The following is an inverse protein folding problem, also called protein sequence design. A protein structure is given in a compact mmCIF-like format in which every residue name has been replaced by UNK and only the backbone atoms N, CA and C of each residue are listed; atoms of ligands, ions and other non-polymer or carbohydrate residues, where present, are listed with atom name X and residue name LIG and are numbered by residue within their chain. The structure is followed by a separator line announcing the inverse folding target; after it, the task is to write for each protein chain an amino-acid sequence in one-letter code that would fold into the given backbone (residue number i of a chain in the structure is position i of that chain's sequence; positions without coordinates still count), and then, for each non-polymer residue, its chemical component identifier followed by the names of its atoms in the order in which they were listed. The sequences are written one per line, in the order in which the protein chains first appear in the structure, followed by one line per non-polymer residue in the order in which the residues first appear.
data_IF_607216470341
#
_entry.id   IF_607216470341
#
_cell.length_a   1.000
_cell.length_b   1.000
_cell.length_c   1.000
_cell.angle_alpha   90.00
_cell.angle_beta   90.00
_cell.angle_gamma   90.00
#
_symmetry.space_group_name_H-M   'P 1'
#
loop_
_entity.id
_entity.type
_entity.pdbx_description
1 polymer ?
#
# COMPACT_ATOMS: atom_id res chain seq x y z
N UNK A 1 6.65 -17.51 -14.24
CA UNK A 1 4.72 -16.00 -13.69
C UNK A 1 4.44 -16.66 -12.42
N UNK A 2 4.99 -15.89 -11.27
CA UNK A 2 4.22 -15.70 -10.34
C UNK A 2 3.09 -14.75 -9.94
N UNK A 3 1.72 -15.03 -9.93
CA UNK A 3 0.65 -14.49 -9.96
C UNK A 3 0.92 -13.54 -8.50
N UNK A 4 0.70 -12.28 -8.44
CA UNK A 4 0.13 -11.70 -7.71
C UNK A 4 -0.72 -12.29 -6.19
N UNK A 5 -0.35 -12.47 -4.95
CA UNK A 5 -1.58 -13.14 -4.54
C UNK A 5 -2.74 -12.42 -4.35
N UNK A 6 -3.55 -13.17 -4.78
CA UNK A 6 -5.35 -12.19 -4.82
C UNK A 6 -5.78 -12.43 -3.75
N UNK A 7 -6.23 -11.13 -3.46
CA UNK A 7 -6.90 -10.90 -2.36
C UNK A 7 -7.69 -11.77 -1.60
N UNK A 8 -7.64 -12.81 -0.96
CA UNK A 8 -8.78 -13.30 -1.32
C UNK A 8 -10.07 -12.76 0.07
N UNK A 9 -10.80 -12.85 -0.50
CA UNK A 9 -11.99 -12.72 0.32
C UNK A 9 -13.16 -13.46 0.81
N UNK A 10 -13.72 -13.63 2.27
CA UNK A 10 -14.49 -14.48 2.79
C UNK A 10 -15.47 -14.41 2.02
N UNK A 11 -16.12 -15.94 1.62
CA UNK A 11 -17.30 -15.71 1.13
C UNK A 11 -18.49 -15.76 1.66
N UNK A 12 -18.60 -15.39 2.50
CA UNK A 12 -19.71 -15.04 3.40
C UNK A 12 -20.18 -13.77 3.53
N UNK A 13 -19.11 -13.15 4.12
CA UNK A 13 -19.31 -11.69 4.34
C UNK A 13 -18.66 -10.30 2.93
N UNK A 14 -17.59 -10.85 2.24
CA UNK A 14 -17.01 -10.50 1.35
C UNK A 14 -15.85 -9.27 1.98
N UNK A 15 -15.43 -9.26 3.43
CA UNK A 15 -14.15 -9.38 3.87
C UNK A 15 -12.85 -9.54 3.11
N UNK A 16 -11.98 -8.62 3.25
CA UNK A 16 -10.95 -9.12 2.89
C UNK A 16 -9.97 -9.97 3.75
N UNK A 17 -9.37 -10.88 3.48
CA UNK A 17 -8.80 -11.86 4.39
C UNK A 17 -7.65 -11.27 4.33
N UNK A 18 -6.96 -10.73 5.40
CA UNK A 18 -5.27 -10.30 5.32
C UNK A 18 -4.57 -11.00 7.15
N UNK A 19 -5.50 -11.78 7.39
CA UNK A 19 -4.96 -13.09 8.63
C UNK A 19 -5.31 -14.28 8.56
N UNK A 20 -5.88 -14.53 9.95
CA UNK A 20 -6.27 -16.10 9.83
C UNK A 20 -7.57 -15.99 9.26
N UNK A 21 -7.43 -17.03 8.19
CA UNK A 21 -8.79 -17.70 7.70
C UNK A 21 -9.13 -19.02 7.86
N UNK A 22 -10.19 -19.78 7.50
CA UNK A 22 -10.18 -21.00 7.28
C UNK A 22 -10.40 -21.21 5.63
N UNK A 23 -10.19 -22.04 5.16
CA UNK A 23 -10.12 -23.04 3.79
C UNK A 23 -10.58 -23.91 3.58
N UNK A 24 -11.09 -24.28 3.12
CA UNK A 24 -11.79 -25.89 2.15
C UNK A 24 -10.10 -26.09 1.49
N UNK A 25 -9.90 -27.58 1.66
CA UNK A 25 -8.59 -27.69 0.87
C UNK A 25 -9.02 -28.50 -0.21
N UNK A 26 -10.68 -28.31 -0.92
CA UNK A 26 -10.99 -29.18 -1.69
C UNK A 26 -11.64 -28.13 -2.86
N UNK A 27 -11.92 -26.83 -2.64
CA UNK A 27 -12.51 -25.98 -3.07
C UNK A 27 -12.04 -24.72 -2.67
N UNK A 28 -12.53 -23.86 -3.44
CA UNK A 28 -11.84 -22.31 -3.39
C UNK A 28 -12.69 -21.57 -1.80
N UNK A 29 -13.68 -22.48 -1.13
CA UNK A 29 -14.49 -21.83 -0.44
C UNK A 29 -13.23 -21.19 1.08
N UNK A 30 -13.25 -20.12 1.22
CA UNK A 30 -12.70 -19.42 2.55
C UNK A 30 -13.86 -18.67 2.86
N UNK A 31 -13.07 -18.64 4.23
CA UNK A 31 -14.08 -17.83 5.10
C UNK A 31 -13.40 -17.08 6.53
N UNK A 32 -13.59 -15.91 7.23
CA UNK A 32 -12.85 -15.61 8.05
C UNK A 32 -13.54 -16.05 9.54
N UNK A 33 -12.70 -16.02 10.41
CA UNK A 33 -13.02 -16.51 11.36
C UNK A 33 -14.13 -16.37 12.30
N UNK A 34 -14.71 -14.61 12.11
CA UNK A 34 -15.75 -14.20 12.80
C UNK A 34 -17.15 -15.34 12.07
N UNK A 35 -17.08 -15.09 10.76
CA UNK A 35 -17.88 -15.57 9.88
C UNK A 35 -17.83 -16.99 10.07
N UNK A 36 -17.01 -17.72 10.11
CA UNK A 36 -16.88 -19.49 10.40
C UNK A 36 -17.42 -19.77 12.08
N UNK A 37 -17.46 -18.70 13.04
CA UNK A 37 -18.06 -18.68 13.99
C UNK A 37 -19.14 -18.70 14.79
N UNK A 38 -19.67 -17.36 13.37
CA UNK A 38 -21.11 -16.49 13.62
C UNK A 38 -21.31 -16.51 11.86
N UNK A 39 -22.14 -17.76 11.68
CA UNK A 39 -22.53 -16.78 9.47
C UNK A 39 -23.49 -16.67 9.72
N UNK A 40 -23.60 -15.56 8.71
CA UNK A 40 -25.08 -15.12 8.15
C UNK A 40 -26.11 -16.51 8.29
N UNK A 41 -26.76 -15.50 9.26
CA UNK A 41 -28.67 -16.39 8.83
C UNK A 41 -29.04 -16.61 7.39
N UNK A 42 -29.30 -18.00 7.52
CA UNK A 42 -29.79 -18.72 5.83
C UNK A 42 -30.81 -17.81 6.09
N UNK A 43 -31.98 -16.68 6.36
CA UNK A 43 -33.55 -16.41 5.86
C UNK A 43 -33.21 -15.08 7.03
N UNK A 44 -33.44 -13.73 6.61
CA UNK A 44 -33.87 -12.64 7.08
C UNK A 44 -35.18 -12.22 7.01
N UNK A 45 -36.00 -12.26 7.85
CA UNK A 45 -37.79 -12.31 7.97
C UNK A 45 -37.78 -11.11 7.84
N UNK A 46 -36.91 -9.71 8.04
CA UNK A 46 -37.39 -8.62 8.42
C UNK A 46 -36.09 -7.90 8.27
N UNK A 47 -35.88 -7.63 6.90
CA UNK A 47 -34.20 -6.91 6.72
C UNK A 47 -34.88 -4.88 6.70
N UNK A 48 -34.00 -4.70 6.60
CA UNK A 48 -34.00 -3.17 6.55
C UNK A 48 -33.57 -2.52 5.77
N UNK A 49 -33.05 -3.90 4.55
CA UNK A 49 -32.46 -2.81 3.31
C UNK A 49 -33.93 -3.17 2.28
N UNK A 50 -34.65 -3.88 2.66
CA UNK A 50 -36.20 -4.28 1.44
C UNK A 50 -36.89 -4.67 2.66
N UNK A 51 -38.38 -4.99 1.68
CA UNK A 51 -39.33 -5.42 2.43
C UNK A 51 -39.72 -6.55 2.92
N UNK A 52 -39.63 -6.93 1.92
CA UNK A 52 -39.48 -8.87 2.20
C UNK A 52 -38.11 -9.63 2.42
N UNK A 53 -38.69 -10.69 3.20
CA UNK A 53 -37.65 -11.94 3.45
C UNK A 53 -36.62 -12.44 2.69
N UNK A 54 -35.13 -12.30 2.96
CA UNK A 54 -34.10 -12.44 2.37
C UNK A 54 -33.70 -14.11 2.85
N UNK A 55 -33.66 -14.86 1.78
CA UNK A 55 -32.81 -16.19 2.42
C UNK A 55 -31.58 -15.95 1.32
N UNK A 56 -29.96 -16.77 2.15
CA UNK A 56 -29.12 -16.92 1.43
C UNK A 56 -29.21 -17.73 -0.51
N UNK A 57 -28.53 -17.20 -0.95
CA UNK A 57 -28.56 -17.62 -2.28
C UNK A 57 -26.99 -18.41 -2.29
N UNK A 58 -26.55 -19.45 -2.27
CA UNK A 58 -24.93 -20.38 -2.49
C UNK A 58 -24.84 -20.52 -3.58
N UNK A 59 -25.48 -20.48 -5.26
CA UNK A 59 -24.62 -20.29 -6.19
C UNK A 59 -24.00 -19.38 -6.92
N UNK A 60 -22.46 -19.42 -6.83
CA UNK A 60 -21.52 -18.49 -7.49
C UNK A 60 -22.06 -18.06 -8.70
N UNK A 61 -23.00 -17.25 -8.87
CA UNK A 61 -23.31 -16.31 -10.25
C UNK A 61 -23.04 -15.01 -9.94
N UNK A 62 -22.53 -14.06 -11.07
CA UNK A 62 -22.63 -12.90 -10.73
C UNK A 62 -23.79 -12.41 -10.61
N UNK A 63 -24.19 -11.30 -9.80
CA UNK A 63 -25.06 -10.12 -9.24
C UNK A 63 -25.06 -8.58 -9.45
N UNK A 64 -25.85 -7.78 -9.30
CA UNK A 64 -25.74 -6.65 -9.01
C UNK A 64 -26.57 -6.44 -7.82
N UNK A 65 -25.55 -5.70 -6.81
CA UNK A 65 -26.64 -5.55 -5.61
C UNK A 65 -27.93 -4.54 -5.47
N UNK A 66 -28.95 -5.18 -5.31
CA UNK A 66 -30.24 -3.94 -5.22
C UNK A 66 -30.50 -3.17 -4.05
N UNK A 67 -29.23 -3.24 -3.02
CA UNK A 67 -28.89 -1.68 -2.06
C UNK A 67 -27.81 -1.04 -2.96
N UNK A 68 -26.38 -1.61 -2.91
CA UNK A 68 -25.71 -0.90 -3.49
C UNK A 68 -25.25 -0.11 -4.74
N UNK A 69 -25.63 -1.15 -5.33
CA UNK A 69 -25.68 -1.20 -7.15
C UNK A 69 -24.05 -1.57 -7.80
N UNK A 70 -23.64 -2.47 -6.66
CA UNK A 70 -22.22 -3.15 -6.88
C UNK A 70 -22.36 -4.25 -7.70
N UNK A 71 -21.30 -4.73 -9.07
CA UNK A 71 -21.36 -5.70 -9.49
C UNK A 71 -20.12 -6.35 -8.40
N UNK A 72 -21.19 -7.72 -7.74
CA UNK A 72 -20.03 -8.91 -7.50
C UNK A 72 -19.75 -10.23 -8.10
N UNK A 73 -18.65 -10.71 -7.33
CA UNK A 73 -18.24 -11.91 -8.34
C UNK A 73 -18.48 -12.66 -7.44
N UNK A 74 -19.28 -14.12 -7.11
CA UNK A 74 -18.63 -15.02 -6.87
C UNK A 74 -18.51 -15.34 -5.47
N UNK A 75 -19.39 -14.90 -4.42
CA UNK A 75 -19.58 -14.83 -3.15
C UNK A 75 -21.31 -14.94 -2.78
N UNK A 76 -21.55 -15.17 -1.75
CA UNK A 76 -22.84 -15.83 -1.38
C UNK A 76 -23.82 -14.49 -0.89
N UNK A 77 -25.03 -13.92 -1.81
CA UNK A 77 -25.48 -13.27 -1.32
C UNK A 77 -26.79 -13.38 -1.07
N UNK A 78 -27.76 -12.27 -0.39
CA UNK A 78 -29.45 -12.64 -0.53
C UNK A 78 -30.09 -12.39 -1.28
N UNK A 79 -30.95 -13.26 -1.62
CA UNK A 79 -32.02 -13.08 -2.48
C UNK A 79 -33.53 -13.10 -1.97
N UNK A 80 -34.09 -12.17 -2.76
CA UNK A 80 -35.35 -12.03 -2.07
C UNK A 80 -36.21 -12.61 -3.79
N UNK A 81 -36.59 -13.80 -3.63
CA UNK A 81 -37.50 -14.50 -4.57
C UNK A 81 -38.69 -13.86 -4.66
N UNK A 82 -39.55 -12.96 -4.18
CA UNK A 82 -40.92 -11.96 -4.66
C UNK A 82 -40.21 -10.64 -5.84
N UNK A 83 -39.22 -10.12 -5.13
CA UNK A 83 -38.86 -8.94 -5.85
C UNK A 83 -37.80 -9.53 -7.27
N UNK A 84 -37.39 -10.68 -7.46
CA UNK A 84 -35.95 -10.77 -8.00
C UNK A 84 -35.13 -9.98 -7.58
N UNK A 85 -34.39 -9.27 -6.47
CA UNK A 85 -33.41 -8.76 -6.16
C UNK A 85 -32.64 -9.46 -5.13
N UNK A 86 -31.26 -9.24 -5.43
CA UNK A 86 -29.91 -9.76 -4.76
C UNK A 86 -29.51 -9.08 -4.24
N UNK A 87 -28.49 -9.22 -3.15
CA UNK A 87 -28.21 -8.20 -2.04
C UNK A 87 -26.90 -8.94 -1.34
N UNK A 88 -25.40 -7.73 -1.57
CA UNK A 88 -24.48 -8.16 -0.70
C UNK A 88 -25.36 -8.32 0.45
N UNK A 89 -24.33 -9.10 1.76
CA UNK A 89 -24.91 -9.52 2.72
C UNK A 89 -24.29 -8.48 3.86
N UNK A 90 -23.34 -7.93 3.75
CA UNK A 90 -23.60 -6.74 4.66
C UNK A 90 -24.53 -5.64 4.17
N UNK A 91 -24.47 -5.54 2.85
CA UNK A 91 -26.01 -4.47 2.51
C UNK A 91 -26.98 -5.13 2.76
N UNK A 92 -27.44 -6.50 2.99
CA UNK A 92 -28.68 -6.81 3.82
C UNK A 92 -29.11 -6.06 4.79
N UNK A 93 -27.93 -5.58 5.69
CA UNK A 93 -28.32 -5.39 7.09
C UNK A 93 -28.53 -3.86 7.17
N UNK A 94 -28.18 -3.19 5.85
CA UNK A 94 -28.73 -1.65 6.04
C UNK A 94 -29.25 -0.99 5.92
N UNK A 95 -30.32 -0.05 6.75
CA UNK A 95 -31.31 0.80 6.70
C UNK A 95 -31.66 1.82 5.66
N UNK A 96 -32.40 1.96 5.28
CA UNK A 96 -32.66 2.86 4.06
C UNK A 96 -32.98 4.55 4.80
N UNK A 97 -32.84 4.29 6.09
CA UNK A 97 -32.61 5.57 7.38
C UNK A 97 -31.88 5.15 8.09
N UNK A 98 -30.72 5.82 8.86
CA UNK A 98 -29.59 6.18 9.74
C UNK A 98 -29.54 6.88 10.60
N UNK A 99 -29.36 6.82 11.83
CA UNK A 99 -28.53 7.68 12.82
C UNK A 99 -27.06 7.57 12.27
N UNK A 100 -26.63 8.26 12.04
CA UNK A 100 -25.02 8.42 11.94
C UNK A 100 -24.05 8.98 12.68
N UNK A 101 -23.33 8.40 12.94
CA UNK A 101 -22.59 8.52 14.14
C UNK A 101 -21.28 9.68 13.68
N UNK A 102 -20.64 10.56 12.31
CA UNK A 102 -20.15 11.63 12.14
C UNK A 102 -21.12 12.33 12.09
N UNK A 103 -22.47 12.52 11.67
CA UNK A 103 -23.88 13.32 11.18
C UNK A 103 -25.02 13.55 12.52
N UNK A 104 -24.63 13.34 13.54
CA UNK A 104 -25.72 12.93 15.02
C UNK A 104 -27.17 14.07 14.81
N UNK A 105 -26.77 14.74 14.26
CA UNK A 105 -28.60 16.14 14.22
C UNK A 105 -29.27 15.80 13.51
N UNK A 106 -29.16 14.47 12.77
CA UNK A 106 -30.37 14.82 11.76
C UNK A 106 -30.25 12.97 10.93
N UNK A 107 -31.01 12.03 11.02
CA UNK A 107 -30.87 11.05 9.93
C UNK A 107 -30.27 11.14 8.75
N UNK A 108 -29.40 10.54 8.34
CA UNK A 108 -29.48 10.40 6.90
C UNK A 108 -30.34 9.56 6.21
N UNK A 109 -30.78 10.00 4.86
CA UNK A 109 -32.07 8.87 3.87
C UNK A 109 -30.93 8.48 3.14
N UNK A 110 -31.40 7.41 2.64
CA UNK A 110 -30.61 6.35 1.43
C UNK A 110 -31.47 6.88 -0.23
N UNK A 111 -30.56 7.68 -0.81
CA UNK A 111 -31.07 7.72 -2.16
C UNK A 111 -30.83 7.83 -2.97
N UNK A 112 -31.45 7.85 -4.62
CA UNK A 112 -30.74 7.53 -5.72
C UNK A 112 -30.12 8.78 -6.30
N UNK A 113 -29.09 9.10 -7.17
CA UNK A 113 -28.48 10.06 -8.13
C UNK A 113 -30.07 10.67 -8.61
N UNK A 114 -30.96 10.24 -9.09
CA UNK A 114 -32.39 10.06 -10.13
C UNK A 114 -33.04 11.71 -8.96
N UNK A 115 -33.07 11.20 -7.96
CA UNK A 115 -33.64 11.81 -7.00
C UNK A 115 -32.79 13.43 -6.20
N UNK A 116 -32.09 13.87 -6.94
CA UNK A 116 -31.40 15.22 -6.85
C UNK A 116 -30.54 15.77 -7.67
N UNK A 117 -30.22 17.10 -7.86
CA UNK A 117 -29.78 18.09 -8.87
C UNK A 117 -28.75 18.78 -7.55
N UNK A 118 -28.42 18.26 -6.50
CA UNK A 118 -28.00 19.28 -5.11
C UNK A 118 -26.54 18.60 -4.51
N UNK A 119 -25.91 17.82 -4.71
CA UNK A 119 -24.64 17.20 -4.39
C UNK A 119 -23.44 17.64 -5.02
N UNK A 120 -22.50 17.98 -4.29
CA UNK A 120 -21.35 17.91 -5.05
C UNK A 120 -20.15 16.85 -5.49
N UNK A 121 -21.13 15.84 -5.55
CA UNK A 121 -20.53 14.77 -6.43
C UNK A 121 -20.26 13.63 -5.37
N UNK A 122 -19.67 14.29 -4.47
CA UNK A 122 -18.32 13.33 -3.66
C UNK A 122 -18.83 13.31 -1.63
N UNK A 123 -18.34 12.21 -1.79
CA UNK A 123 -18.56 11.77 0.05
C UNK A 123 -18.04 12.46 0.86
N UNK A 124 -18.89 12.65 2.24
CA UNK A 124 -17.91 14.04 3.16
C UNK A 124 -16.81 13.41 3.80
N UNK A 125 -16.78 11.79 4.26
CA UNK A 125 -16.42 11.12 4.50
C UNK A 125 -14.78 10.82 4.11
N UNK A 126 -14.99 9.92 2.91
CA UNK A 126 -13.90 9.71 1.96
C UNK A 126 -13.19 10.49 1.08
N UNK A 127 -14.05 11.15 0.29
CA UNK A 127 -13.80 12.62 -0.58
C UNK A 127 -13.98 11.95 -1.78
N UNK A 128 -14.08 10.60 -1.81
CA UNK A 128 -14.78 9.65 -3.70
C UNK A 128 -15.42 10.51 -4.29
N UNK A 129 -15.98 10.41 -4.91
CA UNK A 129 -17.18 10.18 -6.12
C UNK A 129 -18.63 9.47 -5.10
N UNK A 130 -19.55 9.89 -5.25
CA UNK A 130 -20.83 9.51 -4.50
C UNK A 130 -21.12 8.67 -5.45
N UNK A 131 -21.50 7.27 -5.59
CA UNK A 131 -21.83 6.31 -6.83
C UNK A 131 -23.00 6.73 -6.79
N UNK A 132 -24.01 5.64 -7.80
CA UNK A 132 -25.45 6.20 -8.21
C UNK A 132 -26.51 5.96 -6.54
N UNK A 133 -26.14 5.66 -5.76
CA UNK A 133 -26.81 5.34 -4.49
C UNK A 133 -25.64 5.62 -3.25
N UNK A 134 -26.38 6.28 -2.49
CA UNK A 134 -25.55 7.06 -1.15
C UNK A 134 -26.63 7.57 -0.44
N UNK A 135 -26.22 8.30 1.16
CA UNK A 135 -27.08 8.36 2.18
C UNK A 135 -26.82 10.14 2.03
N UNK A 136 -27.65 10.58 2.32
CA UNK A 136 -27.96 12.18 2.56
C UNK A 136 -29.07 12.96 3.80
N UNK A 137 -28.52 13.75 4.12
CA UNK A 137 -29.33 14.62 5.29
C UNK A 137 -29.47 16.06 4.30
N UNK A 138 -30.73 16.37 3.83
CA UNK A 138 -31.28 17.09 3.02
C UNK A 138 -31.03 18.98 3.67
N UNK A 139 -31.09 18.87 5.07
CA UNK A 139 -31.18 19.89 6.27
C UNK A 139 -29.30 20.35 5.94
N UNK A 140 -28.75 19.69 5.94
CA UNK A 140 -27.33 19.52 6.57
C UNK A 140 -26.22 19.60 5.06
N UNK A 141 -26.89 19.14 3.99
CA UNK A 141 -26.30 18.70 2.75
C UNK A 141 -24.98 17.65 3.07
N UNK A 142 -24.98 17.25 3.95
CA UNK A 142 -24.01 15.58 4.54
C UNK A 142 -24.50 14.53 3.32
N UNK A 143 -23.46 13.77 2.44
CA UNK A 143 -23.41 13.22 1.69
C UNK A 143 -22.53 11.92 2.29
N UNK A 144 -22.77 10.78 2.40
CA UNK A 144 -21.76 9.75 2.45
C UNK A 144 -22.00 8.79 1.68
N UNK A 145 -21.21 8.04 0.91
CA UNK A 145 -21.19 6.73 0.23
C UNK A 145 -21.59 5.50 0.91
N UNK A 146 -22.40 4.57 0.31
CA UNK A 146 -22.82 3.23 1.36
C UNK A 146 -21.32 2.36 1.42
N UNK A 147 -20.26 2.71 1.43
CA UNK A 147 -19.31 1.88 1.46
C UNK A 147 -18.99 2.50 2.85
N UNK A 148 -18.67 3.74 3.27
CA UNK A 148 -18.26 4.58 4.68
C UNK A 148 -19.55 4.35 5.78
N UNK A 149 -20.44 3.95 5.17
CA UNK A 149 -21.98 3.59 6.09
C UNK A 149 -21.60 1.80 6.53
N UNK A 150 -21.10 1.41 5.40
CA UNK A 150 -21.08 -0.27 6.16
C UNK A 150 -19.25 -0.33 6.60
N UNK A 151 -18.88 0.46 6.60
CA UNK A 151 -17.06 0.45 6.67
C UNK A 151 -16.53 1.69 6.98
N UNK A 152 -17.37 2.53 8.74
CA UNK A 152 -17.35 3.48 9.18
C UNK A 152 -15.79 3.68 9.45
N UNK A 153 -14.91 4.74 9.22
CA UNK A 153 -13.50 4.74 10.01
C UNK A 153 -13.89 4.51 11.75
N UNK A 154 -13.49 4.61 12.49
CA UNK A 154 -13.47 5.21 13.27
C UNK A 154 -13.59 6.39 13.79
N UNK A 155 -14.24 6.95 14.75
CA UNK A 155 -14.90 8.18 15.19
C UNK A 155 -13.61 9.10 15.95
N UNK A 156 -12.62 7.93 16.97
CA UNK A 156 -11.80 8.15 17.20
C UNK A 156 -10.65 7.25 17.26
N UNK A 157 -9.11 7.25 17.21
CA UNK A 157 -8.35 6.02 17.22
C UNK A 157 -6.88 6.82 18.07
N UNK A 158 -6.86 5.63 18.78
CA UNK A 158 -5.28 5.80 19.64
C UNK A 158 -4.43 5.09 18.56
N UNK A 159 -3.54 5.40 17.71
CA UNK A 159 -2.96 5.38 16.67
C UNK A 159 -1.04 5.78 16.89
N UNK A 160 -0.01 4.87 17.51
CA UNK A 160 0.68 5.66 17.92
C UNK A 160 1.92 5.86 16.67
N UNK A 161 1.18 4.93 15.39
CA UNK A 161 2.40 4.90 14.58
C UNK A 161 1.81 6.06 13.50
N UNK A 162 0.73 6.61 13.69
CA UNK A 162 0.52 7.97 13.03
C UNK A 162 1.06 9.06 13.75
N UNK A 163 0.58 9.05 15.63
CA UNK A 163 0.84 10.18 16.23
C UNK A 163 0.46 9.28 17.24
N UNK A 164 1.71 10.26 18.35
CA UNK A 164 0.99 9.79 19.53
C UNK A 164 -0.30 9.81 20.20
N UNK A 165 -0.79 10.96 20.42
CA UNK A 165 -2.12 11.43 21.33
C UNK A 165 -3.30 10.74 20.29
N UNK A 166 -4.92 10.99 20.64
CA UNK A 166 -5.72 10.43 20.24
C UNK A 166 -6.28 10.88 19.16
N UNK A 167 -6.32 10.80 17.91
CA UNK A 167 -6.79 11.85 16.77
C UNK A 167 -8.30 11.41 16.61
N UNK A 168 -9.36 12.27 16.28
CA UNK A 168 -10.31 12.74 15.74
C UNK A 168 -10.79 12.73 14.84
N UNK A 169 -11.53 12.36 13.82
CA UNK A 169 -11.98 12.25 12.81
C UNK A 169 -12.77 14.16 12.73
N UNK A 170 -12.21 14.60 12.15
CA UNK A 170 -13.54 16.26 11.54
C UNK A 170 -14.54 16.23 10.60
N UNK A 171 -15.89 15.29 10.44
CA UNK A 171 -16.31 15.49 9.75
C UNK A 171 -17.36 16.51 8.80
N UNK A 172 -16.54 17.83 8.52
CA UNK A 172 -16.89 18.59 7.78
C UNK A 172 -15.75 18.92 6.19
N UNK A 173 -15.73 19.57 5.79
CA UNK A 173 -15.03 20.35 4.52
C UNK A 173 -14.23 21.55 5.45
N UNK A 174 -12.88 20.92 5.43
CA UNK A 174 -11.98 22.16 5.73
C UNK A 174 -10.63 21.65 4.77
N UNK A 175 -10.11 22.53 4.22
CA UNK A 175 -8.83 22.68 3.49
C UNK A 175 -7.29 22.58 4.67
N UNK A 176 -6.72 21.49 4.84
CA UNK A 176 -5.61 21.60 6.02
C UNK A 176 -4.48 21.15 4.35
N UNK A 177 -3.45 21.15 5.45
CA UNK A 177 -2.25 20.44 4.65
C UNK A 177 -1.76 19.24 5.60
N UNK A 178 -1.50 18.06 5.42
CA UNK A 178 -1.34 17.10 6.12
C UNK A 178 0.05 16.54 6.34
N UNK A 179 -0.16 16.28 7.33
CA UNK A 179 1.29 16.67 8.57
C UNK A 179 2.30 14.77 7.97
N UNK A 180 1.44 14.19 7.46
CA UNK A 180 2.12 12.90 7.12
C UNK A 180 2.69 12.89 5.35
N UNK A 181 2.08 13.82 4.63
CA UNK A 181 2.83 13.75 3.45
C UNK A 181 3.10 15.04 2.71
N UNK A 182 2.72 16.20 3.77
CA UNK A 182 2.55 17.83 3.05
C UNK A 182 1.96 18.08 1.61
N UNK A 183 0.81 17.41 1.70
CA UNK A 183 -0.13 17.31 0.54
C UNK A 183 -1.58 18.32 1.03
N UNK A 184 -2.08 18.83 0.44
CA UNK A 184 -3.46 19.78 0.56
C UNK A 184 -4.34 18.16 0.71
N UNK A 185 -5.33 18.77 1.99
CA UNK A 185 -6.96 17.77 2.08
C UNK A 185 -7.94 18.98 2.48
N UNK A 186 -9.09 18.43 1.68
CA UNK A 186 -10.28 19.09 1.94
C UNK A 186 -11.44 18.99 2.81
N UNK A 187 -11.30 17.80 3.33
CA UNK A 187 -12.01 17.42 4.21
C UNK A 187 -11.89 16.29 5.21
N UNK A 188 -12.28 16.32 6.07
CA UNK A 188 -12.50 14.97 7.05
C UNK A 188 -11.02 14.23 7.30
N UNK A 189 -9.98 15.27 7.96
CA UNK A 189 -8.87 14.77 8.51
C UNK A 189 -9.20 14.08 9.97
N UNK A 190 -8.72 13.32 10.30
CA UNK A 190 -8.10 12.98 11.52
C UNK A 190 -7.28 14.29 11.90
N UNK A 191 -7.44 14.62 13.53
CA UNK A 191 -6.72 15.88 14.10
C UNK A 191 -6.24 15.89 16.08
N UNK A 192 -5.41 15.72 16.07
CA UNK A 192 -4.90 16.21 17.07
C UNK A 192 -5.15 17.97 18.02
N UNK A 193 -5.94 17.90 18.63
CA UNK A 193 -6.08 19.29 19.15
C UNK A 193 -5.07 19.90 19.97
N UNK A 194 -4.38 18.72 20.64
CA UNK A 194 -2.88 19.14 21.75
C UNK A 194 -1.97 19.79 20.77
N UNK A 195 -1.57 18.90 19.95
CA UNK A 195 -0.57 19.17 18.77
C UNK A 195 -1.27 19.91 17.57
N UNK A 196 -1.98 20.42 17.10
CA UNK A 196 -2.13 21.08 15.70
C UNK A 196 -2.02 20.19 14.79
N UNK A 197 -2.06 18.86 15.15
CA UNK A 197 -1.55 17.84 13.99
C UNK A 197 -3.33 17.42 13.15
N UNK A 198 -2.78 17.38 11.85
CA UNK A 198 -4.16 17.02 10.54
C UNK A 198 -3.39 16.51 9.84
N UNK A 199 -3.96 15.21 9.52
CA UNK A 199 -3.70 13.68 8.91
C UNK A 199 -5.00 13.57 7.65
N UNK A 200 -4.74 12.94 6.77
CA UNK A 200 -5.18 12.60 6.01
C UNK A 200 -5.96 11.22 6.16
N UNK A 201 -6.76 10.48 6.43
CA UNK A 201 -7.67 9.31 6.97
C UNK A 201 -6.78 8.34 5.61
N UNK A 202 -6.54 8.74 4.24
CA UNK A 202 -5.67 7.39 3.88
C UNK A 202 -4.35 7.53 4.20
N UNK A 203 -3.71 8.27 5.03
CA UNK A 203 -2.62 8.76 5.36
C UNK A 203 -1.83 8.19 6.68
N UNK A 204 -3.35 7.60 7.37
CA UNK A 204 -2.98 7.06 9.28
C UNK A 204 -2.00 5.79 9.21
N UNK A 205 -1.64 5.09 8.16
CA UNK A 205 -1.09 4.07 8.57
C UNK A 205 0.16 4.24 6.97
N UNK A 206 0.83 5.13 7.28
CA UNK A 206 1.48 4.68 5.86
C UNK A 206 3.07 3.77 6.64
N UNK A 207 3.33 3.15 5.94
CA UNK A 207 4.12 2.40 6.64
C UNK A 207 5.93 3.30 7.27
N UNK A 208 6.27 2.20 8.02
CA UNK A 208 7.77 3.07 9.05
C UNK A 208 8.95 2.59 8.06
N UNK A 209 9.12 1.71 7.09
CA UNK A 209 10.38 1.48 6.93
C UNK A 209 9.87 0.43 5.74
N UNK A 210 10.37 1.00 4.14
CA UNK A 210 9.49 -0.04 2.65
C UNK A 210 11.26 0.71 1.90
N UNK A 211 11.18 -0.32 0.92
CA UNK A 211 12.04 0.12 0.01
C UNK A 211 11.66 0.42 -1.14
N UNK A 212 12.21 1.37 -2.13
CA UNK A 212 11.93 2.04 -3.09
C UNK A 212 12.73 1.65 -4.35
N UNK A 213 12.11 1.68 -5.51
CA UNK A 213 13.39 1.39 -6.43
C UNK A 213 14.52 2.51 -7.32
N UNK A 214 13.97 3.29 -6.88
CA UNK A 214 15.15 4.77 -6.56
C UNK A 214 16.50 4.79 -5.89
N UNK A 215 16.31 3.85 -4.74
CA UNK A 215 17.60 3.63 -3.70
C UNK A 215 17.56 2.66 -3.60
N UNK A 216 19.18 2.29 -2.73
CA UNK A 216 19.09 1.15 -2.83
C UNK A 216 18.88 0.31 -1.27
N UNK A 217 19.40 1.19 -0.49
CA UNK A 217 19.10 1.28 0.87
C UNK A 217 17.67 1.04 1.56
N UNK A 218 17.56 0.74 2.86
CA UNK A 218 15.73 0.86 3.24
C UNK A 218 15.38 2.66 3.55
N UNK A 219 14.59 3.06 3.15
CA UNK A 219 13.61 4.55 3.56
C UNK A 219 13.17 4.56 4.84
N UNK A 220 13.65 5.08 5.95
CA UNK A 220 12.54 5.50 7.35
C UNK A 220 11.55 6.53 7.02
N UNK A 221 10.07 6.21 7.17
CA UNK A 221 9.64 7.65 7.69
C UNK A 221 9.74 8.28 8.45
N UNK A 222 9.81 9.79 8.22
CA UNK A 222 9.77 10.18 9.13
C UNK A 222 9.34 11.65 9.50
N UNK A 223 8.58 12.14 10.48
CA UNK A 223 7.53 12.92 10.46
C UNK A 223 7.67 14.46 10.05
N UNK A 224 9.40 14.68 10.26
CA UNK A 224 10.01 15.94 9.56
C UNK A 224 11.53 15.49 9.25
N UNK A 225 11.87 15.98 8.21
CA UNK A 225 13.42 16.20 7.90
C UNK A 225 13.88 17.46 9.12
N UNK A 226 15.13 17.62 8.92
CA UNK A 226 16.32 18.60 9.20
C UNK A 226 15.84 19.81 8.79
N UNK A 227 16.31 20.85 9.25
CA UNK A 227 16.03 22.05 8.35
C UNK A 227 17.34 22.29 6.70
N UNK A 228 16.71 22.61 5.79
CA UNK A 228 17.35 22.55 4.71
C UNK A 228 16.60 22.14 3.27
N UNK A 229 17.27 22.35 2.54
CA UNK A 229 17.15 21.91 1.00
C UNK A 229 16.99 20.97 0.65
N UNK A 230 15.79 20.18 0.90
CA UNK A 230 15.79 18.90 0.05
C UNK A 230 15.02 18.83 -1.34
N UNK A 231 15.78 18.02 -1.78
CA UNK A 231 15.08 17.61 -3.32
C UNK A 231 14.78 15.97 -3.75
N UNK A 232 13.49 16.12 -3.67
CA UNK A 232 12.70 14.92 -3.77
C UNK A 232 13.19 13.25 -4.87
N UNK A 233 14.00 12.23 -4.54
CA UNK A 233 14.57 11.26 -5.40
C UNK A 233 13.80 10.81 -6.60
N UNK A 234 12.53 11.17 -6.47
CA UNK A 234 11.44 10.92 -7.41
C UNK A 234 10.97 11.94 -8.31
N UNK A 235 10.48 12.88 -7.81
CA UNK A 235 10.23 13.87 -8.78
C UNK A 235 10.91 15.16 -8.94
N UNK A 236 11.86 15.12 -8.46
CA UNK A 236 13.00 16.75 -8.27
C UNK A 236 12.55 17.68 -8.08
N UNK A 237 11.32 17.49 -7.16
CA UNK A 237 10.82 18.26 -6.62
C UNK A 237 11.46 18.54 -5.44
N UNK A 238 11.34 20.30 -4.47
CA UNK A 238 11.59 20.48 -2.90
C UNK A 238 10.55 19.78 -2.46
N UNK A 239 11.26 18.79 -0.81
CA UNK A 239 10.45 18.52 -0.58
C UNK A 239 10.37 19.45 0.70
N UNK A 240 9.38 19.74 1.43
CA UNK A 240 9.29 20.53 2.75
C UNK A 240 9.50 19.91 3.78
N UNK A 241 10.48 20.22 4.38
CA UNK A 241 11.33 20.05 5.96
C UNK A 241 10.02 19.60 6.82
N UNK A 242 9.52 20.54 7.08
CA UNK A 242 8.01 20.73 8.04
C UNK A 242 6.98 19.49 8.16
N UNK A 243 7.50 18.84 6.94
CA UNK A 243 6.20 17.52 7.01
C UNK A 243 7.02 16.19 7.00
N UNK A 244 5.96 15.46 6.92
CA UNK A 244 6.03 13.93 6.94
C UNK A 244 6.94 13.97 5.33
N UNK A 245 7.97 13.01 5.30
CA UNK A 245 9.10 12.23 4.17
C UNK A 245 9.50 10.92 4.53
N UNK A 246 9.74 10.13 3.49
CA UNK A 246 10.83 9.03 3.88
C UNK A 246 12.58 9.22 3.32
N UNK A 247 13.25 9.25 4.05
CA UNK A 247 14.79 9.47 4.00
C UNK A 247 15.94 8.15 4.33
N UNK A 248 16.92 8.44 4.17
CA UNK A 248 17.73 7.11 4.27
C UNK A 248 18.49 7.86 5.44
N UNK A 249 19.10 6.46 6.42
CA UNK A 249 19.98 6.79 7.41
C UNK A 249 21.17 6.79 7.63
N UNK A 250 21.16 5.98 5.85
CA UNK A 250 23.06 5.58 5.38
C UNK A 250 23.10 6.87 4.50
N UNK A 251 22.39 7.24 3.84
CA UNK A 251 22.76 8.38 2.91
C UNK A 251 22.02 9.73 3.05
N UNK A 252 22.92 10.25 4.05
CA UNK A 252 22.30 11.88 4.42
C UNK A 252 21.46 12.46 3.71
N UNK A 253 21.44 12.75 2.11
CA UNK A 253 21.22 13.99 1.54
C UNK A 253 19.90 13.21 0.52
N UNK A 254 19.69 12.07 1.14
CA UNK A 254 18.22 11.48 0.23
C UNK A 254 17.13 11.51 0.86
N UNK A 255 16.15 12.29 0.29
CA UNK A 255 14.45 11.86 0.84
C UNK A 255 13.61 12.40 -0.31
N UNK A 256 12.50 11.21 -0.42
CA UNK A 256 11.59 11.38 -0.99
C UNK A 256 10.03 11.66 -0.75
N UNK A 257 9.20 12.26 -1.20
CA UNK A 257 8.21 12.84 -0.85
C UNK A 257 7.06 11.38 -0.41
N UNK A 258 6.28 11.44 1.24
CA UNK A 258 5.61 10.13 1.21
C UNK A 258 4.70 9.71 0.42
N UNK A 259 4.11 10.28 -0.98
CA UNK A 259 3.51 10.08 -1.66
C UNK A 259 4.27 9.52 -2.73
N UNK A 260 5.39 9.74 -3.41
CA UNK A 260 6.38 9.72 -4.51
C UNK A 260 7.04 7.99 -3.73
N UNK A 261 7.27 8.48 -2.57
CA UNK A 261 7.32 6.96 -2.04
C UNK A 261 6.41 5.63 -2.35
N UNK A 262 5.30 5.83 -2.22
CA UNK A 262 4.58 4.80 -2.10
C UNK A 262 3.70 4.50 -3.04
N UNK A 263 4.20 4.96 -4.30
CA UNK A 263 3.80 4.49 -5.58
C UNK A 263 3.39 3.14 -6.16
N UNK A 264 2.79 2.60 -6.69
CA UNK A 264 2.84 1.65 -7.05
C UNK A 264 4.09 0.71 -8.02
N UNK A 265 4.37 1.68 -8.94
CA UNK A 265 5.79 2.20 -9.66
C UNK A 265 7.14 2.49 -9.03
N UNK A 266 6.95 2.45 -7.54
CA UNK A 266 8.47 2.72 -7.05
C UNK A 266 8.92 1.67 -5.13
N UNK A 267 7.14 1.55 -4.71
CA UNK A 267 7.40 0.57 -3.66
C UNK A 267 6.77 -0.54 -3.91
N UNK A 268 7.37 -1.59 -3.84
CA UNK A 268 7.34 -2.70 -3.91
C UNK A 268 6.45 -3.64 -2.69
N UNK A 269 5.50 -2.72 -2.29
CA UNK A 269 4.48 -2.98 -1.15
C UNK A 269 4.56 -3.91 0.26
N UNK A 270 5.83 -4.09 0.41
CA UNK A 270 6.22 -4.08 1.39
C UNK A 270 6.42 -3.51 2.50
N UNK A 271 5.85 -3.82 3.81
CA UNK A 271 6.58 -2.71 4.94
C UNK A 271 7.74 -3.78 5.60
N UNK A 272 8.85 -3.44 5.80
CA UNK A 272 10.02 -3.69 6.19
C UNK A 272 10.06 -3.69 7.89
N UNK A 273 8.94 -2.86 8.92
CA UNK A 273 9.36 -2.75 9.73
C UNK A 273 9.67 -3.72 10.85
N UNK A 274 10.09 -4.37 11.39
CA UNK A 274 10.37 -5.63 12.26
C UNK A 274 11.14 -6.30 11.20
N UNK A 275 11.43 -6.76 9.82
CA UNK A 275 12.38 -7.29 9.02
C UNK A 275 13.67 -7.09 9.13
N UNK A 276 14.40 -7.82 9.83
CA UNK A 276 15.98 -7.79 10.02
C UNK A 276 16.13 -7.75 8.07
N UNK A 277 17.18 -6.55 8.13
CA UNK A 277 18.20 -6.49 7.07
C UNK A 277 18.76 -7.62 6.97
N UNK A 278 18.24 -9.02 6.04
CA UNK A 278 19.12 -9.71 5.90
C UNK A 278 20.71 -9.57 5.28
N UNK A 279 21.90 -9.43 5.36
CA UNK A 279 23.03 -8.90 5.53
C UNK A 279 22.92 -8.97 3.71
N UNK A 280 22.12 -7.85 2.86
CA UNK A 280 22.60 -8.00 1.45
C UNK A 280 23.78 -7.07 0.69
N UNK A 281 24.77 -6.95 2.07
CA UNK A 281 25.99 -6.05 1.81
C UNK A 281 26.76 -7.63 2.87
N UNK A 282 27.26 -8.64 2.18
CA UNK A 282 28.05 -9.15 1.29
C UNK A 282 29.20 -8.19 0.34
N UNK A 283 30.14 -7.47 1.20
CA UNK A 283 30.44 -6.79 0.36
C UNK A 283 31.02 -7.80 -0.93
N UNK A 284 31.14 -7.24 -2.32
CA UNK A 284 30.95 -8.19 -3.40
C UNK A 284 32.24 -9.08 -3.52
N UNK A 285 33.06 -8.34 -2.63
CA UNK A 285 34.41 -9.54 -1.88
C UNK A 285 34.62 -9.09 -1.20
N UNK A 286 35.50 -10.26 -0.55
CA UNK A 286 36.19 -9.87 0.95
C UNK A 286 37.51 -9.55 1.13
N UNK A 287 37.96 -8.01 1.11
CA UNK A 287 39.36 -7.80 1.07
C UNK A 287 40.59 -9.10 2.06
N UNK A 288 41.37 -9.97 1.43
CA UNK A 288 42.42 -10.86 2.01
C UNK A 288 43.74 -10.09 2.47
N UNK A 289 44.14 -9.28 1.58
CA UNK A 289 45.49 -8.43 1.48
C UNK A 289 44.78 -7.23 0.46
N UNK A 290 45.98 -6.30 0.61
CA UNK A 290 46.18 -4.71 0.04
C UNK A 290 45.40 -4.85 -1.69
N UNK A 291 46.12 -5.91 -1.93
CA UNK A 291 45.71 -5.94 -3.32
C UNK A 291 44.85 -7.43 -3.79
N UNK A 292 44.36 -7.76 -3.09
CA UNK A 292 44.04 -9.55 -2.75
C UNK A 292 42.61 -9.58 -2.42
N UNK A 293 41.70 -10.36 -3.06
CA UNK A 293 39.94 -10.58 -3.21
C UNK A 293 39.53 -11.67 -2.81
N UNK A 294 38.61 -12.18 -2.35
CA UNK A 294 37.96 -12.75 -2.71
C UNK A 294 36.38 -12.46 -2.75
N UNK A 295 35.83 -12.65 -4.20
CA UNK A 295 34.86 -12.28 -5.01
C UNK A 295 33.84 -13.16 -5.04
N UNK A 296 32.90 -12.64 -4.82
CA UNK A 296 31.38 -13.70 -4.75
C UNK A 296 31.11 -14.67 -6.07
N UNK A 297 31.15 -14.20 -7.13
CA UNK A 297 30.76 -14.79 -8.56
C UNK A 297 32.39 -16.07 -8.45
N UNK A 298 33.20 -15.94 -7.46
CA UNK A 298 34.58 -16.56 -7.67
C UNK A 298 35.15 -16.85 -6.51
N UNK A 299 34.74 -17.65 -5.91
CA UNK A 299 34.92 -17.77 -3.99
C UNK A 299 35.91 -18.73 -4.39
N UNK A 300 36.05 -19.57 -5.43
CA UNK A 300 37.25 -21.07 -5.08
C UNK A 300 38.75 -20.05 -5.16
N UNK A 301 39.10 -19.19 -5.60
CA UNK A 301 40.68 -18.50 -5.58
C UNK A 301 40.79 -17.07 -5.38
N UNK A 302 41.30 -16.37 -5.13
CA UNK A 302 41.97 -14.98 -4.79
C UNK A 302 42.01 -14.14 -6.07
N UNK A 303 41.24 -12.95 -6.27
CA UNK A 303 41.72 -12.46 -7.52
C UNK A 303 42.66 -10.97 -7.37
N UNK A 304 43.01 -10.93 -7.66
CA UNK A 304 44.71 -9.93 -7.60
C UNK A 304 44.55 -8.65 -8.39
N UNK A 305 44.78 -7.29 -7.93
CA UNK A 305 44.46 -6.12 -8.54
C UNK A 305 45.82 -5.80 -9.41
N UNK A 306 45.47 -5.23 -10.43
CA UNK A 306 46.52 -5.11 -11.24
C UNK A 306 46.44 -3.61 -11.71
N UNK A 307 47.07 -2.57 -10.96
CA UNK A 307 47.01 -1.16 -11.41
C UNK A 307 47.42 -0.74 -12.89
N UNK A 308 48.35 -1.00 -13.28
CA UNK A 308 49.09 -1.04 -14.40
C UNK A 308 49.59 -2.19 -14.70
N UNK A 309 49.45 -2.36 -16.31
CA UNK A 309 50.19 -2.69 -17.26
C UNK A 309 49.66 -2.93 -18.12
N UNK A 310 50.27 -2.29 -19.62
CA UNK A 310 50.07 -2.32 -21.10
C UNK A 310 49.66 -3.44 -21.71
N UNK A 311 48.77 -4.52 -21.76
CA UNK A 311 48.70 -5.48 -22.56
C UNK A 311 48.48 -5.58 -23.98
N UNK A 312 49.70 -5.59 -24.74
CA UNK A 312 49.99 -5.96 -25.61
C UNK A 312 49.58 -7.44 -25.72
N UNK A 313 48.48 -7.61 -26.59
CA UNK A 313 48.80 -8.68 -27.98
C UNK A 313 47.34 -9.86 -27.59
N UNK A 314 46.22 -9.06 -27.24
CA UNK A 314 45.05 -9.88 -26.85
C UNK A 314 43.78 -9.46 -26.17
N UNK A 315 43.05 -9.16 -26.30
CA UNK A 315 41.99 -8.83 -26.27
C UNK A 315 40.80 -9.45 -25.03
N UNK A 316 42.01 -9.03 -23.33
CA UNK A 316 41.10 -9.61 -22.54
C UNK A 316 39.94 -9.03 -22.06
N UNK A 317 39.00 -10.12 -21.47
CA UNK A 317 37.35 -9.63 -21.50
C UNK A 317 37.28 -9.76 -20.50
N UNK A 318 36.50 -8.91 -19.65
CA UNK A 318 35.98 -8.87 -18.24
C UNK A 318 34.44 -9.60 -18.30
N UNK A 319 34.59 -11.00 -17.52
CA UNK A 319 33.53 -12.14 -17.63
C UNK A 319 32.49 -11.40 -17.14
N UNK A 320 32.55 -10.37 -16.31
CA UNK A 320 30.87 -9.87 -15.88
C UNK A 320 30.13 -8.97 -16.76
N UNK A 321 30.74 -7.95 -17.41
CA UNK A 321 30.50 -7.12 -18.74
C UNK A 321 30.67 -7.57 -19.84
N UNK A 322 31.51 -8.49 -20.47
CA UNK A 322 32.44 -9.29 -21.47
C UNK A 322 32.66 -7.90 -22.39
N UNK A 323 33.18 -6.81 -21.79
CA UNK A 323 33.92 -5.64 -22.50
C UNK A 323 35.20 -5.62 -22.27
N UNK A 324 36.25 -5.61 -23.42
CA UNK A 324 37.55 -5.63 -22.99
C UNK A 324 38.40 -4.57 -22.25
N UNK A 325 39.50 -5.23 -21.40
CA UNK A 325 40.11 -4.58 -20.85
C UNK A 325 40.73 -3.97 -21.34
N UNK A 326 41.42 -2.42 -21.28
CA UNK A 326 42.44 -1.86 -21.96
C UNK A 326 43.65 -1.28 -20.88
N UNK A 327 43.16 -0.11 -20.25
CA UNK A 327 44.24 0.68 -19.54
C UNK A 327 43.23 1.05 -18.14
N UNK A 328 42.23 0.15 -17.56
CA UNK A 328 41.83 0.35 -16.41
C UNK A 328 42.07 -0.49 -15.60
N UNK A 329 42.43 0.08 -14.26
CA UNK A 329 42.62 -1.25 -13.10
C UNK A 329 41.72 -2.49 -13.22
N UNK A 330 42.13 -3.73 -13.08
CA UNK A 330 41.25 -4.82 -12.74
C UNK A 330 41.75 -5.80 -11.93
N UNK A 331 40.89 -6.69 -11.73
CA UNK A 331 41.43 -8.23 -11.05
C UNK A 331 41.24 -9.16 -11.68
N UNK A 332 42.68 -9.75 -11.59
CA UNK A 332 42.88 -11.18 -12.31
C UNK A 332 43.30 -12.05 -11.11
N UNK A 333 42.37 -13.62 -11.34
CA UNK A 333 42.92 -14.55 -10.18
C UNK A 333 43.78 -15.07 -10.84
N UNK A 334 44.72 -15.67 -9.61
CA UNK A 334 45.70 -15.99 -9.39
C UNK A 334 45.63 -17.98 -9.82
N UNK A 335 44.86 -17.98 -10.44
CA UNK A 335 45.30 -19.37 -10.45
C UNK A 335 44.15 -20.07 -11.93
N UNK A 336 43.35 -19.35 -12.32
CA UNK A 336 42.66 -19.52 -13.24
C UNK A 336 42.42 -17.91 -14.24
N UNK A 337 41.73 -18.44 -15.51
CA UNK A 337 41.68 -16.87 -16.58
C UNK A 337 40.85 -16.11 -16.15
N UNK A 338 40.26 -15.96 -14.88
CA UNK A 338 39.10 -15.39 -14.17
C UNK A 338 39.06 -14.07 -14.40
N UNK A 339 38.67 -12.86 -14.86
CA UNK A 339 39.56 -11.54 -14.91
C UNK A 339 37.81 -10.54 -14.88
N UNK A 340 38.17 -9.44 -13.93
CA UNK A 340 37.22 -8.36 -13.94
C UNK A 340 37.34 -6.90 -13.60
N UNK A 341 36.86 -6.21 -14.65
CA UNK A 341 36.98 -4.55 -14.22
C UNK A 341 37.14 -4.18 -12.74
N UNK A 342 37.95 -3.49 -12.03
CA UNK A 342 37.80 -3.20 -10.73
C UNK A 342 36.49 -2.62 -10.46
N UNK A 343 35.99 -1.72 -11.04
CA UNK A 343 34.27 -1.51 -11.28
C UNK A 343 33.25 -2.43 -11.71
N UNK A 344 33.61 -3.83 -12.34
CA UNK A 344 32.21 -4.91 -12.17
C UNK A 344 32.25 -5.48 -11.09
N UNK A 345 33.87 -5.85 -10.36
CA UNK A 345 33.93 -6.35 -8.97
C UNK A 345 33.50 -5.82 -8.16
N UNK A 346 33.52 -4.42 -8.05
CA UNK A 346 32.84 -3.72 -6.61
C UNK A 346 31.15 -3.31 -7.40
N UNK A 347 30.50 -4.15 -8.24
CA UNK A 347 28.57 -4.21 -8.29
C UNK A 347 28.12 -5.04 -7.36
N UNK A 348 27.60 -4.95 -6.86
CA UNK A 348 26.43 -5.52 -5.67
C UNK A 348 26.31 -6.82 -6.15
N UNK A 349 25.78 -7.50 -5.27
CA UNK A 349 24.90 -9.07 -5.71
C UNK A 349 23.92 -9.14 -6.35
N UNK A 350 22.89 -7.70 -5.57
CA UNK A 350 21.22 -7.12 -6.01
C UNK A 350 21.61 -6.22 -6.39
N UNK A 351 21.13 -6.02 -7.71
CA UNK A 351 20.63 -4.86 -8.11
C UNK A 351 19.18 -4.24 -7.72
N UNK A 352 18.62 -3.01 -7.25
CA UNK A 352 17.43 -2.55 -7.59
C UNK A 352 17.10 -2.01 -9.14
N UNK A 353 16.62 -2.60 -9.90
CA UNK A 353 16.18 -1.67 -11.43
C UNK A 353 15.11 -0.60 -11.02
N UNK A 354 15.37 0.34 -12.66
CA UNK A 354 14.31 1.30 -12.43
C UNK A 354 12.61 0.84 -12.45
N UNK A 355 12.91 0.08 -13.88
CA UNK A 355 11.84 -0.72 -13.91
C UNK A 355 11.10 -2.07 -13.39
N UNK A 356 11.28 -2.32 -12.40
CA UNK A 356 11.77 -3.53 -11.71
C UNK A 356 11.55 -3.47 -9.91
N UNK A 357 10.54 -3.46 -9.12
CA UNK A 357 10.26 -3.27 -7.65
C UNK A 357 11.06 -4.03 -6.90
N UNK A 358 11.36 -4.99 -7.29
CA UNK A 358 12.15 -6.50 -6.62
C UNK A 358 13.53 -6.47 -7.29
N UNK A 359 14.48 -6.41 -6.41
CA UNK A 359 15.90 -6.56 -6.29
C UNK A 359 16.08 -7.58 -7.69
N UNK A 360 17.13 -7.53 -8.40
CA UNK A 360 17.56 -8.55 -9.85
C UNK A 360 18.80 -9.00 -8.83
N UNK A 361 18.75 -10.13 -9.24
CA UNK A 361 19.73 -11.37 -8.63
C UNK A 361 21.08 -11.60 -9.75
#
# INVERSE_FOLDING_TARGET
MLEWPEVKRCKLCGEKLFYMFYHCSICDFVVDTACAKNPPPNVIEFPKAHEHSLVIAKDLSDFKCGFCGEEDHLRYRYRCYLCILEFEIRCSMLSLEIDYPYHPKHPLKFLTKEEQHFSHGKCRICGKELRWKFYHCSICKFSVDVDCVRDPSPLAILFPKAHEHQLSVTPRKISFDCDACGMAGHRSPYSCQQCDFMIHQSCIDLPEIINVNRHEHRLSRCLHLSPGSWICGFCHKKVDWSYGAYSCSICPNYAIHSKCALRDDVWDKLELKGIPEEPQDMEPFKVIDENLICHFSHEEHYLQLNEEDIIFGGSILCEACVLPIYSQAFYSCVQCNFILHKTCANLSRKKRHFYHGKPLS
#
